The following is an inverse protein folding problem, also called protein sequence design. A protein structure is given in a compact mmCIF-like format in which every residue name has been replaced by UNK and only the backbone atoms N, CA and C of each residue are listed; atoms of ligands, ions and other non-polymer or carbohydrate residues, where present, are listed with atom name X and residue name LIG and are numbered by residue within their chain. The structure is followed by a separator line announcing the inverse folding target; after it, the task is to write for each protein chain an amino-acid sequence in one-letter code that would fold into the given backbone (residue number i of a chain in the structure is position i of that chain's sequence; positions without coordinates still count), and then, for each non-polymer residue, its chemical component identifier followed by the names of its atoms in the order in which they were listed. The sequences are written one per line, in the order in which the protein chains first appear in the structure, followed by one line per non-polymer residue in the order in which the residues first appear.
data_IF_123529305952
#
_entry.id   IF_123529305952
#
_cell.length_a   1.000
_cell.length_b   1.000
_cell.length_c   1.000
_cell.angle_alpha   90.00
_cell.angle_beta   90.00
_cell.angle_gamma   90.00
#
_symmetry.space_group_name_H-M   'P 1'
#
loop_
_entity.id
_entity.type
_entity.pdbx_description
1 polymer ?
#
# COMPACT_ATOMS: atom_id res chain seq x y z
N UNK A 1 -16.75 2.76 -0.76
CA UNK A 1 -17.65 2.70 -1.70
C UNK A 1 -19.16 2.77 -1.42
N UNK A 2 -19.66 4.15 -1.56
CA UNK A 2 -21.30 4.39 -1.59
C UNK A 2 -21.88 3.81 -0.39
N UNK A 3 -21.35 4.64 0.41
CA UNK A 3 -21.44 5.00 2.32
C UNK A 3 -22.05 3.48 2.70
N UNK A 4 -21.27 2.10 2.30
CA UNK A 4 -21.31 1.16 2.46
C UNK A 4 -19.88 0.34 2.88
N UNK A 5 -20.31 -0.43 4.34
CA UNK A 5 -18.53 -1.24 4.47
C UNK A 5 -18.64 -2.52 3.04
N UNK A 6 -17.70 -2.84 3.52
CA UNK A 6 -17.42 -4.32 2.79
C UNK A 6 -16.06 -4.90 3.37
N UNK A 7 -16.56 -5.95 3.50
CA UNK A 7 -15.19 -6.93 3.67
C UNK A 7 -14.37 -7.17 2.16
N UNK A 8 -13.40 -7.24 2.30
CA UNK A 8 -12.63 -7.72 1.48
C UNK A 8 -12.17 -9.38 1.12
N UNK A 9 -12.48 -9.37 -0.42
CA UNK A 9 -11.96 -11.08 -0.63
C UNK A 9 -10.93 -11.58 -1.14
N UNK A 10 -10.04 -10.49 -0.80
CA UNK A 10 -8.37 -10.43 -1.08
C UNK A 10 -7.54 -9.44 -0.26
N UNK A 11 -5.97 -9.62 0.31
CA UNK A 11 -5.29 -9.10 0.41
C UNK A 11 -4.29 -8.28 -0.51
N UNK A 12 -4.73 -7.15 -1.05
CA UNK A 12 -4.08 -6.27 -2.05
C UNK A 12 -3.18 -5.59 -1.22
N UNK A 13 -1.86 -5.28 -1.47
CA UNK A 13 -0.90 -3.60 -1.28
C UNK A 13 -0.56 -3.00 -2.79
N UNK A 14 -0.46 -2.14 -2.80
CA UNK A 14 -0.32 -1.41 -3.85
C UNK A 14 1.30 -0.53 -3.25
N UNK A 15 2.02 -0.13 -4.16
CA UNK A 15 3.38 0.49 -4.07
C UNK A 15 3.89 1.57 -5.31
N UNK A 16 4.48 2.40 -4.73
CA UNK A 16 5.24 3.41 -6.07
C UNK A 16 6.52 2.59 -6.66
N UNK A 17 6.54 2.28 -7.69
CA UNK A 17 8.02 1.91 -8.10
C UNK A 17 8.74 3.02 -8.50
N UNK A 18 9.86 3.30 -8.14
CA UNK A 18 10.72 4.30 -9.48
C UNK A 18 11.50 3.80 -10.20
N UNK A 19 11.40 3.49 -11.39
CA UNK A 19 12.84 2.54 -12.93
C UNK A 19 14.06 3.27 -12.39
N UNK A 20 14.45 4.54 -12.69
CA UNK A 20 15.25 5.47 -12.32
C UNK A 20 15.33 6.26 -11.44
N UNK A 21 16.43 6.57 -10.58
CA UNK A 21 16.34 7.64 -9.49
C UNK A 21 17.18 9.04 -10.07
N UNK A 22 16.22 9.50 -11.12
CA UNK A 22 16.23 10.78 -12.02
C UNK A 22 14.59 11.44 -11.85
N UNK A 23 14.20 12.97 -11.93
CA UNK A 23 13.44 13.45 -12.06
C UNK A 23 12.60 13.36 -13.42
N UNK A 24 13.30 12.63 -14.34
CA UNK A 24 12.19 12.49 -15.83
C UNK A 24 11.69 11.19 -15.46
N UNK A 25 12.75 10.31 -14.87
CA UNK A 25 11.95 8.49 -14.79
C UNK A 25 10.61 8.27 -14.31
N UNK A 26 9.50 7.79 -15.52
CA UNK A 26 8.00 7.38 -15.02
C UNK A 26 8.31 6.11 -13.52
N UNK A 27 7.33 6.99 -12.61
CA UNK A 27 6.48 6.29 -11.77
C UNK A 27 5.51 5.20 -11.65
N UNK A 28 5.85 4.04 -11.59
CA UNK A 28 4.89 2.92 -11.85
C UNK A 28 4.26 2.43 -10.12
N UNK A 29 2.90 2.34 -10.44
CA UNK A 29 2.40 1.58 -9.36
C UNK A 29 2.24 0.23 -9.67
N UNK A 30 2.87 -0.62 -8.64
CA UNK A 30 2.71 -2.08 -8.38
C UNK A 30 1.47 -2.22 -7.93
N UNK A 31 0.83 -3.58 -7.71
CA UNK A 31 -0.34 -3.77 -6.50
C UNK A 31 -0.13 -5.17 -6.89
N UNK A 32 0.43 -6.26 -5.50
CA UNK A 32 0.47 -6.95 -5.57
C UNK A 32 -0.86 -7.95 -4.69
N UNK A 33 -0.54 -9.28 -4.71
CA UNK A 33 -1.67 -9.70 -4.03
C UNK A 33 -1.07 -10.75 -2.96
N UNK A 34 -2.00 -10.61 -2.02
CA UNK A 34 -1.13 -11.88 -0.78
C UNK A 34 -1.91 -12.82 -0.61
N UNK A 35 -1.68 -13.74 0.09
CA UNK A 35 -2.71 -14.38 0.94
C UNK A 35 -2.35 -14.08 2.40
N UNK A 36 -3.03 -14.78 3.19
CA UNK A 36 -2.99 -14.52 4.79
C UNK A 36 -2.04 -15.62 5.66
N UNK A 37 -1.88 -16.49 4.72
CA UNK A 37 -1.32 -18.00 5.10
C UNK A 37 0.25 -17.68 4.49
N UNK A 38 0.46 -16.22 3.67
CA UNK A 38 2.00 -16.46 2.96
C UNK A 38 3.32 -16.31 4.10
N UNK A 39 3.86 -17.27 4.03
CA UNK A 39 5.57 -16.65 4.96
C UNK A 39 6.16 -15.43 4.21
N UNK A 40 6.75 -15.14 5.35
CA UNK A 40 7.89 -13.72 5.07
C UNK A 40 8.53 -13.92 3.47
N UNK A 41 9.01 -15.48 3.36
CA UNK A 41 9.94 -15.98 1.99
C UNK A 41 8.84 -15.36 0.86
N UNK A 42 7.55 -16.12 1.08
CA UNK A 42 6.68 -16.20 -0.33
C UNK A 42 6.40 -14.28 -0.18
N UNK A 43 6.09 -13.75 0.66
CA UNK A 43 6.39 -11.97 0.54
C UNK A 43 6.95 -11.49 -0.22
N UNK A 44 8.11 -11.98 0.23
CA UNK A 44 9.68 -11.74 -0.87
C UNK A 44 9.79 -12.14 -2.08
N UNK A 45 9.32 -13.17 -2.35
CA UNK A 45 9.14 -13.31 -3.53
C UNK A 45 8.09 -13.14 -4.61
N UNK A 46 7.13 -12.64 -3.99
CA UNK A 46 5.99 -12.00 -4.77
C UNK A 46 6.51 -10.54 -5.19
N UNK A 47 7.41 -9.89 -4.22
CA UNK A 47 7.47 -8.39 -3.98
C UNK A 47 8.48 -8.57 -5.30
N UNK A 48 9.45 -9.44 -5.09
CA UNK A 48 10.88 -9.37 -5.79
C UNK A 48 10.01 -9.64 -7.60
N UNK A 49 9.44 -10.51 -7.62
CA UNK A 49 9.04 -10.92 -9.00
C UNK A 49 7.87 -9.29 -9.53
N UNK A 50 6.96 -8.65 -8.61
CA UNK A 50 6.44 -8.02 -9.57
C UNK A 50 7.22 -6.69 -9.69
N UNK A 51 8.84 -6.24 -9.10
CA UNK A 51 9.59 -4.99 -9.15
C UNK A 51 10.13 -5.43 -10.53
N UNK A 52 10.54 -6.61 -10.50
CA UNK A 52 11.91 -7.24 -11.32
C UNK A 52 10.76 -7.26 -13.35
N UNK A 53 9.38 -8.28 -13.03
CA UNK A 53 9.17 -7.40 -14.11
C UNK A 53 8.49 -5.91 -14.68
N UNK A 54 9.07 -5.55 -13.75
CA UNK A 54 7.86 -3.96 -13.99
C UNK A 54 9.52 -3.13 -14.03
N UNK A 55 10.40 -3.42 -13.74
CA UNK A 55 11.78 -2.65 -13.28
C UNK A 55 12.59 -2.68 -14.89
N UNK A 56 12.54 -3.09 -16.00
CA UNK A 56 12.58 -2.59 -17.14
C UNK A 56 12.03 -1.54 -17.32
N UNK A 57 12.68 -0.81 -18.21
CA UNK A 57 12.01 0.43 -18.94
C UNK A 57 10.89 0.38 -20.18
N UNK A 58 11.05 -0.66 -20.67
CA UNK A 58 10.40 -1.10 -21.83
C UNK A 58 8.77 -2.25 -21.13
N UNK A 59 9.13 -2.13 -20.48
CA UNK A 59 7.35 -3.10 -19.46
C UNK A 59 7.04 -1.92 -19.51
N UNK A 60 5.38 -1.96 -20.35
CA UNK A 60 4.45 -1.17 -20.39
C UNK A 60 3.15 -2.13 -19.11
N UNK A 61 3.07 -1.72 -18.22
CA UNK A 61 2.14 -2.48 -17.35
C UNK A 61 0.64 -2.48 -17.52
N UNK A 62 -0.31 -2.84 -17.31
CA UNK A 62 -1.36 -2.77 -17.67
C UNK A 62 -1.96 -1.81 -17.34
N UNK A 63 -1.91 -1.01 -16.10
CA UNK A 63 -2.20 0.12 -15.29
C UNK A 63 -1.74 1.43 -16.30
N UNK A 64 0.00 1.33 -16.76
CA UNK A 64 0.01 2.33 -17.80
C UNK A 64 -0.37 2.54 -19.09
N UNK A 65 -0.88 1.24 -19.16
CA UNK A 65 -1.89 0.92 -20.85
C UNK A 65 -2.84 1.81 -20.84
N UNK A 66 -3.80 1.51 -19.47
CA UNK A 66 -5.17 2.46 -18.98
C UNK A 66 -4.43 3.63 -19.42
N UNK A 67 -3.91 4.38 -18.46
CA UNK A 67 -3.99 5.73 -18.12
C UNK A 67 -3.54 6.39 -19.58
N UNK A 68 -2.29 5.31 -20.31
CA UNK A 68 -2.23 5.57 -21.52
C UNK A 68 -3.49 5.86 -22.87
N UNK A 69 -3.98 5.06 -22.35
CA UNK A 69 -5.99 4.84 -23.16
C UNK A 69 -6.81 5.75 -22.70
N UNK A 70 -6.62 6.46 -21.49
CA UNK A 70 -7.44 7.45 -20.74
C UNK A 70 -6.81 8.81 -21.54
N UNK A 71 -5.47 9.02 -21.07
CA UNK A 71 -4.82 10.51 -21.99
C UNK A 71 -5.43 10.50 -23.25
N UNK A 72 -5.05 9.35 -24.33
CA UNK A 72 -5.69 9.73 -25.78
C UNK A 72 -6.93 10.19 -25.67
N UNK A 73 -7.66 10.34 -24.66
CA UNK A 73 -9.32 10.81 -25.24
C UNK A 73 -9.50 12.41 -25.03
N UNK A 74 -10.28 12.75 -25.64
CA UNK A 74 -10.22 14.52 -25.66
C UNK A 74 -10.63 14.89 -24.52
N UNK A 75 -9.92 15.55 -23.81
CA UNK A 75 -10.50 16.25 -22.20
C UNK A 75 -11.95 16.46 -21.78
N UNK A 76 -12.92 16.87 -22.79
CA UNK A 76 -14.07 16.66 -22.77
C UNK A 76 -15.04 15.25 -22.13
N UNK A 77 -14.67 14.04 -23.23
CA UNK A 77 -14.71 13.08 -22.96
C UNK A 77 -14.14 12.30 -21.89
N UNK A 78 -12.58 12.80 -21.13
CA UNK A 78 -11.79 12.02 -20.44
C UNK A 78 -12.99 12.61 -18.69
N UNK A 79 -13.27 13.46 -18.90
CA UNK A 79 -14.06 14.45 -17.99
C UNK A 79 -15.55 13.52 -17.53
N UNK A 80 -16.03 12.99 -18.74
CA UNK A 80 -17.28 12.40 -18.70
C UNK A 80 -16.82 11.02 -17.94
N UNK A 81 -16.31 10.33 -18.65
CA UNK A 81 -15.59 8.84 -18.62
C UNK A 81 -15.10 8.90 -16.84
N UNK A 82 -14.23 9.49 -16.40
CA UNK A 82 -13.81 9.79 -15.17
C UNK A 82 -15.37 9.99 -14.18
N UNK A 83 -16.37 10.65 -14.80
CA UNK A 83 -17.64 11.28 -13.47
C UNK A 83 -18.31 9.76 -14.12
N UNK A 84 -18.55 8.82 -14.97
CA UNK A 84 -19.15 7.70 -15.08
C UNK A 84 -18.33 6.38 -13.86
N UNK A 85 -16.86 6.87 -13.93
CA UNK A 85 -16.21 5.43 -13.08
C UNK A 85 -16.23 5.77 -11.83
N UNK A 86 -16.68 7.36 -11.54
CA UNK A 86 -16.70 7.62 -10.17
C UNK A 86 -18.19 7.62 -9.57
N UNK A 87 -18.86 7.55 -10.33
CA UNK A 87 -20.18 6.86 -10.40
C UNK A 87 -19.99 5.42 -10.00
N UNK A 88 -19.77 4.92 -11.12
CA UNK A 88 -19.60 3.03 -10.71
C UNK A 88 -18.95 2.76 -9.48
N UNK A 89 -17.76 3.30 -9.55
CA UNK A 89 -17.30 3.21 -7.80
C UNK A 89 -18.22 3.32 -6.75
N UNK A 90 -18.95 4.86 -6.97
CA UNK A 90 -19.68 4.98 -6.06
C UNK A 90 -20.86 3.67 -5.44
N UNK A 91 -21.64 3.49 -6.31
CA UNK A 91 -22.78 2.53 -6.24
C UNK A 91 -22.02 1.06 -6.22
N UNK A 92 -20.79 0.83 -6.12
CA UNK A 92 -20.24 -0.25 -6.35
C UNK A 92 -20.18 -1.31 -7.29
N UNK A 93 -20.52 -0.98 -8.60
CA UNK A 93 -20.16 -1.51 -10.22
C UNK A 93 -19.15 -0.99 -11.07
N UNK A 94 -18.27 -1.09 -10.15
CA UNK A 94 -17.06 -0.74 -10.80
C UNK A 94 -16.69 -2.04 -11.66
N UNK A 95 -15.98 -1.94 -12.51
CA UNK A 95 -15.72 -2.57 -13.45
C UNK A 95 -14.81 -3.83 -13.18
N UNK A 96 -14.55 -5.22 -13.01
CA UNK A 96 -13.81 -5.82 -12.27
C UNK A 96 -12.21 -5.60 -13.11
N UNK A 97 -12.31 -4.90 -13.89
CA UNK A 97 -10.76 -4.92 -14.67
C UNK A 97 -10.14 -3.59 -14.21
N UNK A 98 -10.96 -2.65 -14.39
CA UNK A 98 -10.55 -1.66 -13.92
C UNK A 98 -10.28 -1.50 -12.00
N UNK A 99 -10.77 -1.96 -11.46
CA UNK A 99 -10.92 -2.39 -9.95
C UNK A 99 -9.23 -3.04 -9.55
N UNK A 100 -9.24 -4.02 -10.71
CA UNK A 100 -8.08 -5.20 -10.71
C UNK A 100 -6.50 -4.03 -10.75
N UNK A 101 -6.76 -3.11 -11.91
CA UNK A 101 -5.43 -2.65 -12.37
C UNK A 101 -5.15 -1.16 -11.67
N UNK A 102 -6.37 -0.68 -10.67
CA UNK A 102 -6.35 0.38 -10.15
C UNK A 102 -5.55 0.19 -8.85
N UNK A 103 -4.75 1.27 -8.61
CA UNK A 103 -4.03 0.93 -7.43
C UNK A 103 -4.70 1.90 -6.34
N UNK A 104 -5.83 2.22 -6.45
CA UNK A 104 -6.89 3.07 -5.33
C UNK A 104 -7.83 1.78 -5.35
N UNK A 105 -7.97 0.70 -5.58
CA UNK A 105 -9.26 -0.05 -4.98
C UNK A 105 -7.90 -1.45 -4.10
N UNK A 106 -7.14 -1.48 -3.17
CA UNK A 106 -6.13 -1.87 -2.80
C UNK A 106 -6.37 -1.88 -1.08
N UNK A 107 -6.13 -3.02 -0.25
CA UNK A 107 -6.53 -2.85 0.96
C UNK A 107 -4.90 -2.11 1.54
N UNK A 108 -4.40 -1.87 1.06
CA UNK A 108 -3.45 -0.93 2.04
C UNK A 108 -2.44 -0.30 0.96
N UNK A 109 -1.96 0.85 0.73
CA UNK A 109 -1.23 1.41 -0.14
C UNK A 109 0.23 1.72 0.68
N UNK A 110 1.19 1.74 -0.10
CA UNK A 110 2.66 1.73 0.51
C UNK A 110 3.60 2.96 0.07
N UNK A 111 4.01 3.25 0.69
CA UNK A 111 5.14 4.28 0.09
C UNK A 111 6.70 4.23 0.68
N UNK A 112 7.57 3.98 0.18
CA UNK A 112 8.82 3.86 0.65
C UNK A 112 9.88 5.31 0.28
N UNK A 113 9.72 6.36 1.10
CA UNK A 113 10.55 7.38 1.27
C UNK A 113 11.99 7.15 1.31
N UNK A 114 12.04 6.24 2.27
CA UNK A 114 13.93 6.28 2.64
C UNK A 114 14.98 5.50 1.05
N UNK A 115 13.97 5.33 0.10
CA UNK A 115 14.41 4.68 -1.13
C UNK A 115 14.99 6.00 -1.88
N UNK A 116 14.47 7.09 -1.57
CA UNK A 116 14.83 8.06 -2.43
C UNK A 116 15.57 9.55 -1.17
N UNK A 117 16.01 8.69 0.22
CA UNK A 117 16.35 9.47 1.28
C UNK A 117 16.13 10.36 1.95
N UNK A 118 14.65 10.32 2.08
CA UNK A 118 13.47 11.23 3.01
C UNK A 118 13.15 10.50 4.27
N UNK A 119 12.80 11.53 4.84
CA UNK A 119 11.26 11.21 6.06
C UNK A 119 10.75 10.74 5.33
N UNK A 120 9.42 9.67 6.45
CA UNK A 120 8.38 9.67 5.85
C UNK A 120 6.98 10.70 5.84
N UNK A 121 6.44 11.33 5.51
CA UNK A 121 5.04 12.58 5.50
C UNK A 121 3.80 11.57 5.09
N UNK A 122 2.51 12.25 6.27
CA UNK A 122 1.13 11.95 6.11
C UNK A 122 0.68 11.80 4.54
N UNK A 123 0.09 10.51 4.13
CA UNK A 123 -0.10 10.66 2.38
C UNK A 123 -1.60 11.15 2.97
N UNK A 124 -2.67 11.87 1.96
CA UNK A 124 -4.18 11.81 2.46
C UNK A 124 -4.95 10.63 1.58
N UNK A 125 -5.88 10.09 2.13
CA UNK A 125 -6.95 9.37 1.61
C UNK A 125 -7.58 10.03 0.72
N UNK A 126 -7.01 8.82 -0.88
CA UNK A 126 -8.26 9.55 -1.54
C UNK A 126 -9.54 9.06 -1.59
N UNK A 127 -10.08 10.19 -2.31
CA UNK A 127 -12.18 9.94 -2.24
C UNK A 127 -12.54 9.26 -3.63
N UNK A 128 -11.22 8.62 -4.30
CA UNK A 128 -11.76 7.31 -5.52
C UNK A 128 -11.12 6.02 -4.76
N UNK A 129 -11.70 4.82 -5.28
CA UNK A 129 -11.76 3.69 -5.04
C UNK A 129 -11.87 3.07 -3.64
N UNK A 130 -10.74 2.15 -2.64
CA UNK A 130 -11.58 1.57 -1.48
C UNK A 130 -10.37 1.36 -0.83
N UNK A 131 -8.97 1.72 -1.32
CA UNK A 131 -7.66 2.17 -0.03
C UNK A 131 -8.48 2.75 1.33
N UNK A 132 -8.27 2.28 2.53
CA UNK A 132 -8.65 2.47 3.44
C UNK A 132 -7.15 2.90 4.65
N UNK A 133 -5.96 2.54 4.22
CA UNK A 133 -5.09 2.73 4.74
C UNK A 133 -3.58 3.12 4.11
N UNK A 134 -2.97 4.10 4.35
CA UNK A 134 -1.76 4.46 3.70
C UNK A 134 -0.56 4.29 4.61
N UNK A 135 0.70 3.74 4.41
CA UNK A 135 1.75 2.98 5.18
C UNK A 135 2.44 4.21 4.34
N UNK A 136 3.29 5.02 4.64
CA UNK A 136 4.47 5.23 4.64
C UNK A 136 5.79 5.54 5.83
N UNK A 137 7.16 4.98 4.86
CA UNK A 137 7.97 4.87 5.81
C UNK A 137 9.27 5.49 5.09
N UNK A 138 10.27 5.76 5.80
CA UNK A 138 11.34 6.81 5.09
C UNK A 138 12.30 5.76 5.79
N UNK A 139 13.73 7.16 5.58
CA UNK A 139 15.15 6.65 5.57
C UNK A 139 15.61 5.74 7.32
N UNK A 140 16.42 5.29 7.22
CA UNK A 140 16.90 4.93 8.98
C UNK A 140 17.29 6.18 9.81
N UNK A 141 17.05 5.97 10.92
CA UNK A 141 17.65 7.33 11.63
C UNK A 141 18.56 6.36 13.03
N UNK A 142 19.45 6.84 13.20
CA UNK A 142 20.20 6.27 14.39
C UNK A 142 19.88 7.61 15.74
N UNK A 143 19.24 7.29 16.74
CA UNK A 143 19.38 8.01 17.94
C UNK A 143 19.70 7.63 19.18
N UNK A 144 20.30 8.41 20.13
CA UNK A 144 21.10 8.15 21.44
C UNK A 144 19.49 8.21 21.97
N UNK A 145 19.84 6.82 22.96
CA UNK A 145 18.48 6.21 24.16
C UNK A 145 19.10 6.84 25.56
N UNK A 146 18.34 6.55 26.28
CA UNK A 146 19.23 6.20 27.79
C UNK A 146 18.26 5.28 28.28
N UNK A 147 19.27 4.03 28.22
CA UNK A 147 18.60 2.28 28.74
C UNK A 147 17.69 2.68 30.02
N UNK A 148 17.58 1.63 30.80
CA UNK A 148 17.21 1.25 32.52
C UNK A 148 18.34 1.68 33.10
N UNK A 149 19.60 1.69 32.67
CA UNK A 149 20.73 1.56 33.42
C UNK A 149 21.40 2.60 33.38
N UNK A 150 20.52 4.03 33.22
CA UNK A 150 20.85 5.26 32.64
C UNK A 150 22.37 5.38 31.80
N UNK A 151 22.70 4.40 30.75
CA UNK A 151 23.46 4.53 29.61
C UNK A 151 23.42 4.91 28.76
N UNK A 152 23.99 5.66 27.67
CA UNK A 152 23.19 5.63 26.25
C UNK A 152 24.33 5.33 25.48
N UNK A 153 22.91 4.64 24.39
CA UNK A 153 22.69 3.44 23.61
C UNK A 153 22.21 3.99 22.25
N UNK A 154 23.29 3.83 21.50
CA UNK A 154 22.28 4.19 20.02
C UNK A 154 21.47 3.26 19.70
N UNK A 155 20.35 3.63 19.67
CA UNK A 155 19.05 2.88 18.53
C UNK A 155 18.89 3.23 16.89
N UNK A 156 19.04 2.38 16.13
CA UNK A 156 17.99 2.36 14.38
C UNK A 156 16.90 2.49 14.82
N UNK A 157 16.14 3.26 14.41
CA UNK A 157 14.61 3.62 14.26
C UNK A 157 14.34 4.07 12.93
N UNK A 158 13.00 3.55 12.24
CA UNK A 158 12.37 4.09 11.04
C UNK A 158 11.50 4.52 11.28
N UNK A 159 10.96 5.56 11.16
CA UNK A 159 9.46 6.38 11.52
C UNK A 159 8.71 5.71 10.34
N UNK A 160 7.22 5.37 10.98
CA UNK A 160 6.55 5.12 10.02
C UNK A 160 5.01 5.89 9.90
N UNK A 161 4.81 6.39 9.07
CA UNK A 161 3.32 7.40 9.31
C UNK A 161 2.47 6.65 8.61
N UNK A 162 0.96 6.64 9.69
CA UNK A 162 0.09 5.51 8.86
C UNK A 162 -1.38 6.30 9.07
N UNK A 163 -1.98 6.49 8.21
CA UNK A 163 -3.16 7.15 7.72
C UNK A 163 -4.46 6.41 7.64
N UNK A 164 -5.13 5.77 8.21
CA UNK A 164 -6.30 5.54 8.24
C UNK A 164 -7.62 5.90 8.08
N UNK A 165 -8.74 5.09 7.18
CA UNK A 165 -9.88 5.67 7.06
C UNK A 165 -10.93 5.42 8.33
N UNK A 166 -11.16 6.13 8.98
CA UNK A 166 -12.02 6.10 10.58
C UNK A 166 -13.59 5.55 9.95
N UNK A 167 -13.89 5.84 8.88
CA UNK A 167 -15.58 5.25 8.37
C UNK A 167 -15.48 4.02 8.14
N UNK A 168 -14.76 3.15 8.46
CA UNK A 168 -14.39 1.71 8.23
C UNK A 168 -14.30 1.28 9.83
N UNK A 169 -13.49 1.81 10.34
CA UNK A 169 -12.98 0.82 11.62
C UNK A 169 -12.90 2.41 12.23
N UNK A 170 -12.82 1.58 14.40
CA UNK A 170 -12.53 2.88 14.99
C UNK A 170 -10.86 2.41 15.22
N UNK A 171 -10.93 3.66 16.60
CA UNK A 171 -9.72 3.41 17.25
C UNK A 171 -9.13 2.50 17.78
N UNK A 172 -9.94 1.82 18.47
CA UNK A 172 -9.36 0.90 19.48
C UNK A 172 -9.01 -0.57 18.52
N UNK A 173 -9.94 -0.90 17.45
CA UNK A 173 -9.58 -1.60 16.78
C UNK A 173 -7.97 -1.41 15.92
N UNK A 174 -7.78 0.00 15.48
CA UNK A 174 -6.36 -0.13 14.95
C UNK A 174 -5.67 0.24 15.63
N UNK A 175 -5.33 0.65 17.45
CA UNK A 175 -4.86 0.71 18.64
C UNK A 175 -4.30 -1.38 19.05
N UNK A 176 -5.34 -2.09 18.29
CA UNK A 176 -5.29 -3.63 18.20
C UNK A 176 -4.40 -4.33 17.66
N UNK A 177 -4.26 -3.47 16.14
CA UNK A 177 -3.77 -3.52 15.00
C UNK A 177 -2.23 -3.37 15.29
N UNK A 178 -1.99 -2.39 15.49
CA UNK A 178 -0.65 -1.32 15.56
C UNK A 178 0.26 -2.07 16.72
N UNK A 179 -0.42 -2.99 17.79
CA UNK A 179 0.24 -3.07 18.88
C UNK A 179 0.97 -4.57 18.10
N UNK A 180 0.07 -4.96 17.55
CA UNK A 180 0.43 -6.19 16.74
C UNK A 180 1.16 -6.72 16.07
N UNK A 181 1.20 -5.26 15.42
CA UNK A 181 2.20 -4.93 14.14
C UNK A 181 3.44 -4.25 14.81
N UNK A 182 3.76 -3.88 16.10
CA UNK A 182 4.71 -3.24 16.58
C UNK A 182 5.14 -4.82 17.01
N UNK A 183 5.01 -5.62 17.95
CA UNK A 183 4.99 -6.95 18.05
C UNK A 183 5.85 -7.79 17.54
N UNK A 184 4.97 -7.86 16.26
CA UNK A 184 6.12 -8.85 15.13
C UNK A 184 7.06 -8.06 14.88
N UNK A 185 7.26 -6.66 14.43
CA UNK A 185 8.70 -6.13 14.54
C UNK A 185 9.60 -6.43 15.10
N UNK A 186 9.41 -6.33 16.47
CA UNK A 186 10.34 -6.75 17.57
C UNK A 186 10.60 -8.27 17.24
N UNK A 187 9.78 -9.16 16.99
CA UNK A 187 10.16 -10.55 17.02
C UNK A 187 9.97 -11.11 16.06
N UNK A 188 10.71 -10.62 14.50
CA UNK A 188 10.44 -10.55 12.87
C UNK A 188 10.53 -12.09 12.97
N UNK A 189 10.95 -13.42 13.58
CA UNK A 189 11.59 -14.65 13.66
C UNK A 189 10.27 -15.07 13.36
N UNK A 190 9.52 -14.84 14.07
CA UNK A 190 7.93 -15.35 13.92
C UNK A 190 7.59 -15.41 12.53
N UNK A 191 7.78 -14.48 11.39
CA UNK A 191 6.96 -14.74 10.36
C UNK A 191 7.88 -15.28 9.48
N UNK A 192 8.70 -15.91 9.53
CA UNK A 192 9.63 -17.22 8.74
C UNK A 192 8.40 -18.28 8.76
N UNK A 193 8.01 -18.71 9.51
CA UNK A 193 6.38 -19.56 9.53
C UNK A 193 5.48 -19.27 9.50
N UNK A 194 4.29 -20.02 8.34
CA UNK A 194 3.39 -18.67 8.03
C UNK A 194 2.64 -19.47 9.71
N UNK A 195 1.33 -18.38 9.38
CA UNK A 195 0.65 -17.70 10.62
C UNK A 195 -0.01 -19.53 10.88
N UNK A 196 0.01 -20.05 12.52
CA UNK A 196 -0.98 -20.96 13.09
C UNK A 196 -2.43 -20.92 13.09
N UNK A 197 -2.53 -19.57 12.73
CA UNK A 197 -4.14 -19.47 12.58
C UNK A 197 -4.46 -18.23 11.74
N UNK A 198 -5.11 -18.62 10.91
CA UNK A 198 -5.78 -17.83 10.14
C UNK A 198 -7.43 -17.12 10.43
N UNK A 199 -7.42 -15.79 10.40
CA UNK A 199 -8.64 -15.46 10.93
C UNK A 199 -9.24 -14.74 9.81
N UNK A 200 -10.79 -15.39 9.31
CA UNK A 200 -11.29 -15.00 8.10
C UNK A 200 -11.95 -13.27 8.93
N UNK A 201 -11.80 -11.99 7.95
CA UNK A 201 -12.86 -11.42 8.27
C UNK A 201 -14.66 -11.62 8.18
N UNK A 202 -15.74 -10.89 9.35
CA UNK A 202 -16.94 -11.17 9.16
C UNK A 202 -17.09 -10.95 8.20
N UNK A 203 -18.53 -11.98 7.71
CA UNK A 203 -19.21 -11.83 6.15
C UNK A 203 -20.38 -10.74 6.28
#
# INVERSE_FOLDING_TARGET
AGQKIFARNEISISFVLKKEFNEESPETTLKVKFNAADSFMDIVRKVNTAIEENRKPDTKNDTDKLAKLIMAIPGQLVRFLVWVLRSLDYIGLMPKIINRLSPFHTSVFITDLGSIGIQPVYHHLYDFGTTSLFVAFGIKMKEKVINSDNEITNKKYVRVCVVTDERIVDGHYFGTAFKLYRNLIKRPEVLDQPPEKVYDDVD
#
